data_IF_500746338127
#
_entry.id   IF_500746338127
#
_cell.length_a   1.000
_cell.length_b   1.000
_cell.length_c   1.000
_cell.angle_alpha   90.00
_cell.angle_beta   90.00
_cell.angle_gamma   90.00
#
_symmetry.space_group_name_H-M   'P 1'
#
loop_
_entity.id
_entity.type
_entity.pdbx_description
1 polymer ?
#
# COMPACT_ATOMS: atom_id res chain seq x y z
N UNK A 1 1.79 -23.87 -22.44
CA UNK A 1 1.76 -23.10 -21.23
C UNK A 1 1.97 -21.69 -21.49
N UNK A 2 0.42 -20.88 -21.13
CA UNK A 2 0.49 -19.48 -21.06
C UNK A 2 1.42 -19.08 -20.42
N UNK A 3 2.49 -18.06 -20.33
CA UNK A 3 2.89 -17.25 -19.79
C UNK A 3 2.02 -15.49 -19.68
N UNK A 4 1.50 -15.86 -18.54
CA UNK A 4 0.95 -14.60 -17.99
C UNK A 4 2.31 -13.76 -17.75
N UNK A 5 1.82 -12.82 -18.16
CA UNK A 5 3.03 -11.47 -18.00
C UNK A 5 2.74 -10.55 -16.70
N UNK A 6 3.72 -10.40 -16.10
CA UNK A 6 4.27 -9.98 -14.59
C UNK A 6 4.37 -8.69 -14.90
N UNK A 7 3.78 -7.50 -13.92
CA UNK A 7 4.33 -6.50 -13.48
C UNK A 7 4.76 -6.11 -12.04
N UNK A 8 5.54 -4.67 -12.16
CA UNK A 8 6.47 -4.38 -11.04
C UNK A 8 5.41 -3.17 -10.45
N UNK A 9 5.21 -3.47 -9.42
CA UNK A 9 4.54 -1.82 -8.58
C UNK A 9 5.45 -0.69 -8.86
N UNK A 10 4.39 0.13 -9.73
CA UNK A 10 5.16 1.86 -9.67
C UNK A 10 3.99 2.15 -8.59
N UNK A 11 2.74 2.02 -8.07
CA UNK A 11 2.42 2.89 -7.89
C UNK A 11 0.83 1.95 -7.32
N UNK A 12 0.11 1.79 -5.51
CA UNK A 12 -0.58 1.18 -4.92
C UNK A 12 -2.10 1.76 -5.74
N UNK A 13 -3.32 0.90 -5.82
CA UNK A 13 -4.41 1.02 -6.52
C UNK A 13 -5.20 1.54 -5.48
N UNK A 14 -5.13 1.10 -4.50
CA UNK A 14 -5.77 1.55 -2.97
C UNK A 14 -5.16 1.80 -1.30
N UNK A 15 -5.79 2.35 -0.44
CA UNK A 15 -4.95 2.13 0.90
C UNK A 15 -6.17 2.21 2.09
N UNK A 16 -5.68 1.21 3.23
CA UNK A 16 -6.50 0.98 4.27
C UNK A 16 -6.11 2.11 5.23
N UNK A 17 -6.25 3.49 5.52
CA UNK A 17 -5.55 4.77 6.10
C UNK A 17 -6.10 4.34 7.80
N UNK A 18 -7.21 4.02 7.99
CA UNK A 18 -7.89 3.65 9.39
C UNK A 18 -9.07 3.32 9.53
N UNK A 19 -9.48 2.97 11.25
CA UNK A 19 -9.44 3.51 12.22
C UNK A 19 -8.37 2.78 12.69
N UNK A 20 -7.21 2.74 13.80
CA UNK A 20 -6.95 2.00 14.80
C UNK A 20 -7.85 1.45 15.67
N UNK A 21 -7.61 0.02 15.72
CA UNK A 21 -9.38 -0.51 16.69
C UNK A 21 -10.32 -0.61 16.00
N UNK A 22 -10.25 -0.21 14.66
CA UNK A 22 -11.60 -0.61 13.86
C UNK A 22 -11.79 -1.85 13.09
N UNK A 23 -11.41 -2.84 13.01
CA UNK A 23 -11.01 -3.59 12.31
C UNK A 23 -9.88 -4.03 11.53
N UNK A 24 -9.22 -3.04 10.70
CA UNK A 24 -8.49 -2.89 10.14
C UNK A 24 -7.04 -4.07 9.82
N UNK A 25 -6.89 -4.69 10.75
CA UNK A 25 -6.48 -6.37 11.00
C UNK A 25 -7.41 -7.51 10.02
N UNK A 26 -8.69 -7.29 10.49
CA UNK A 26 -9.59 -8.37 10.18
C UNK A 26 -9.81 -8.25 8.69
N UNK A 27 -9.91 -6.75 8.32
CA UNK A 27 -10.18 -6.21 6.78
C UNK A 27 -9.22 -6.51 6.23
N UNK A 28 -7.96 -6.14 6.18
CA UNK A 28 -6.31 -6.70 5.57
C UNK A 28 -6.58 -8.11 5.71
N UNK A 29 -6.57 -9.27 6.47
CA UNK A 29 -6.29 -10.92 6.40
C UNK A 29 -7.91 -11.05 5.39
N UNK A 30 -8.82 -10.44 4.99
CA UNK A 30 -9.70 -10.85 4.19
C UNK A 30 -9.76 -10.38 2.86
N UNK A 31 -8.62 -9.24 2.70
CA UNK A 31 -8.31 -8.96 1.26
C UNK A 31 -7.07 -9.62 0.38
N UNK A 32 -6.67 -10.10 1.02
CA UNK A 32 -5.06 -10.55 1.16
C UNK A 32 -5.50 -11.81 0.86
N UNK A 33 -6.67 -12.67 0.73
CA UNK A 33 -6.86 -13.77 0.28
C UNK A 33 -7.85 -13.86 -0.82
N UNK A 34 -8.16 -12.50 -1.10
CA UNK A 34 -8.75 -12.49 -2.93
C UNK A 34 -7.84 -12.54 -3.56
N UNK A 35 -8.36 -13.35 -5.04
CA UNK A 35 -7.24 -13.73 -5.73
C UNK A 35 -6.43 -12.72 -6.56
N UNK A 36 -7.26 -11.64 -6.83
CA UNK A 36 -6.93 -10.50 -7.49
C UNK A 36 -6.83 -9.18 -6.91
N UNK A 37 -6.39 -9.43 -5.52
CA UNK A 37 -5.88 -8.41 -4.56
C UNK A 37 -4.39 -8.70 -3.99
N UNK A 38 -3.46 -7.94 -4.29
CA UNK A 38 -2.28 -8.15 -3.58
C UNK A 38 -1.92 -7.01 -1.87
N UNK A 39 -1.61 -7.71 -1.25
CA UNK A 39 -1.49 -6.92 0.13
C UNK A 39 -0.32 -6.51 0.75
N UNK A 40 1.00 -5.94 0.72
CA UNK A 40 2.42 -6.08 1.12
C UNK A 40 2.58 -7.36 1.97
N UNK A 41 3.91 -7.35 2.14
CA UNK A 41 4.79 -8.42 2.53
C UNK A 41 4.38 -8.76 4.77
N UNK A 42 3.90 -7.28 4.76
CA UNK A 42 3.75 -7.42 6.32
C UNK A 42 2.86 -6.70 6.69
N UNK A 43 2.16 -6.33 7.65
CA UNK A 43 1.04 -5.66 8.23
C UNK A 43 1.18 -4.39 8.47
N UNK A 44 1.13 -2.75 8.25
CA UNK A 44 1.44 -1.27 8.67
C UNK A 44 2.54 -1.23 8.40
N UNK A 45 3.03 -1.20 6.74
CA UNK A 45 4.22 -1.26 6.16
C UNK A 45 4.95 0.73 7.16
N UNK A 46 3.95 1.51 7.32
CA UNK A 46 4.44 2.86 7.68
C UNK A 46 5.07 3.59 7.08
N UNK A 47 4.82 3.46 5.71
CA UNK A 47 5.79 4.63 4.55
C UNK A 47 5.05 6.38 4.81
N UNK A 48 3.54 6.47 4.66
CA UNK A 48 3.26 7.24 4.43
C UNK A 48 3.39 8.41 6.14
N UNK A 49 3.05 7.76 7.36
CA UNK A 49 3.67 8.19 8.76
C UNK A 49 4.92 8.36 9.14
N UNK A 50 5.79 7.59 8.49
CA UNK A 50 7.39 8.34 8.96
C UNK A 50 7.92 9.33 8.25
N UNK A 51 7.99 10.09 9.34
CA UNK A 51 8.92 11.39 8.75
C UNK A 51 9.83 11.65 8.71
N UNK A 52 11.09 10.75 8.80
CA UNK A 52 12.19 10.44 8.40
C UNK A 52 12.24 10.30 7.04
N UNK A 53 11.09 9.49 6.19
CA UNK A 53 11.63 9.29 4.57
C UNK A 53 11.10 10.24 3.95
N UNK A 54 10.50 11.35 4.57
CA UNK A 54 10.17 12.75 3.38
C UNK A 54 10.69 13.69 3.66
N UNK A 55 12.14 13.57 4.64
CA UNK A 55 12.86 14.82 4.68
C UNK A 55 13.60 15.45 3.67
N UNK A 56 13.87 14.61 2.40
CA UNK A 56 14.05 14.25 0.91
C UNK A 56 13.08 14.13 -0.04
N UNK A 57 13.11 13.91 -0.95
CA UNK A 57 12.03 13.25 -2.05
C UNK A 57 12.17 11.97 -1.69
N UNK A 58 10.96 11.27 -1.37
CA UNK A 58 10.67 10.28 -1.17
C UNK A 58 11.12 8.74 -1.67
N UNK A 59 11.89 8.09 -1.46
CA UNK A 59 12.28 7.01 -2.18
C UNK A 59 11.33 5.74 -2.33
N UNK A 60 9.97 5.54 -3.28
CA UNK A 60 9.13 4.88 -3.58
C UNK A 60 9.20 3.08 -3.53
N UNK A 61 10.68 3.29 -3.56
CA UNK A 61 11.54 1.64 -4.13
C UNK A 61 11.18 0.76 -2.16
N UNK A 62 11.34 2.28 -1.05
CA UNK A 62 11.13 1.77 -0.17
C UNK A 62 9.60 0.66 0.70
N UNK A 63 8.85 1.40 -0.36
CA UNK A 63 7.37 0.90 -0.24
C UNK A 63 6.92 -0.19 -0.94
N UNK A 64 7.55 -0.04 -2.61
CA UNK A 64 7.35 -1.10 -3.52
C UNK A 64 8.01 -2.63 -3.53
N UNK A 65 9.27 -2.15 -2.42
CA UNK A 65 9.85 -3.63 -2.27
C UNK A 65 8.38 -4.55 -1.67
N UNK A 66 7.87 -4.38 -0.57
CA UNK A 66 6.88 -4.93 -0.06
C UNK A 66 5.78 -5.98 -1.04
N UNK A 67 5.96 -5.78 -2.42
CA UNK A 67 5.03 -6.24 -3.21
C UNK A 67 5.55 -7.45 -4.25
N UNK A 68 5.10 -8.50 -4.31
CA UNK A 68 5.60 -9.29 -5.57
C UNK A 68 5.45 -8.88 -6.62
N UNK A 69 5.66 -9.28 -8.24
CA UNK A 69 5.55 -9.55 -9.36
C UNK A 69 3.95 -9.56 -9.48
N UNK A 70 3.34 -8.99 -10.20
CA UNK A 70 1.80 -9.13 -10.04
C UNK A 70 1.35 -9.14 -11.59
N UNK A 71 -0.21 -9.73 -11.20
CA UNK A 71 -1.02 -9.94 -12.97
C UNK A 71 -1.30 -8.38 -13.40
N UNK A 72 -1.87 -8.50 -14.48
CA UNK A 72 -1.63 -7.02 -15.18
C UNK A 72 -3.37 -6.36 -14.15
N UNK A 73 -3.72 -7.37 -14.28
CA UNK A 73 -5.56 -7.12 -13.13
C UNK A 73 -5.54 -6.92 -12.00
N UNK A 74 -4.05 -7.36 -11.04
CA UNK A 74 -4.03 -7.67 -9.31
C UNK A 74 -4.31 -5.84 -8.84
N UNK A 75 -4.94 -5.79 -8.19
CA UNK A 75 -4.71 -4.66 -7.42
C UNK A 75 -3.63 -4.77 -6.58
N UNK A 76 -3.12 -3.72 -5.98
CA UNK A 76 -2.04 -3.36 -4.90
C UNK A 76 -2.73 -2.78 -3.80
N UNK A 77 -2.81 -3.34 -2.33
CA UNK A 77 -3.24 -2.02 -1.45
C UNK A 77 -2.45 -2.41 0.01
N UNK A 78 -1.78 -0.71 0.67
CA UNK A 78 -1.52 -0.93 2.15
C UNK A 78 -2.59 -0.98 2.95
N UNK A 79 -2.15 -1.36 3.99
CA UNK A 79 -3.08 -1.08 5.86
C UNK A 79 -2.06 -0.60 6.78
N UNK A 80 -2.28 0.99 6.81
CA UNK A 80 -1.88 1.23 8.38
C UNK A 80 -2.33 2.83 8.68
N UNK A 81 -3.09 1.91 9.70
CA UNK A 81 -4.33 2.45 10.66
C UNK A 81 -4.11 4.14 10.78
N UNK A 82 -2.69 4.28 11.08
CA UNK A 82 -2.16 5.35 11.42
C UNK A 82 -2.05 7.00 10.97
N UNK A 83 -2.62 6.39 9.16
CA UNK A 83 -2.15 7.73 8.26
C UNK A 83 -3.82 8.38 8.49
N UNK A 84 -4.88 8.17 8.97
CA UNK A 84 -5.80 8.37 9.22
C UNK A 84 -5.62 9.91 9.96
N UNK A 85 -4.91 9.63 11.20
CA UNK A 85 -4.28 10.21 11.97
C UNK A 85 -2.97 11.20 11.78
N UNK A 86 -2.17 10.82 10.79
CA UNK A 86 -0.92 11.73 10.49
C UNK A 86 -1.51 12.46 9.69
N UNK A 87 -1.01 13.82 9.75
CA UNK A 87 -1.76 14.80 9.31
C UNK A 87 -0.88 15.15 7.72
N UNK A 88 0.47 14.67 7.85
CA UNK A 88 1.06 14.86 6.11
C UNK A 88 0.54 13.55 5.87
N UNK A 89 0.20 12.84 6.21
CA UNK A 89 -0.07 11.15 5.75
C UNK A 89 -0.92 11.47 3.88
N UNK A 90 -2.11 11.93 4.46
CA UNK A 90 -3.06 12.17 3.11
C UNK A 90 -2.28 13.15 2.16
N UNK A 91 -1.55 14.43 2.56
CA UNK A 91 -0.82 15.05 1.25
C UNK A 91 -0.31 14.04 0.30
N UNK A 92 0.91 13.39 1.66
CA UNK A 92 1.76 12.18 0.71
C UNK A 92 1.07 11.32 -0.05
N UNK A 93 0.03 10.60 0.09
CA UNK A 93 -0.40 9.57 -0.80
C UNK A 93 -1.33 10.32 -1.45
N UNK A 94 -1.85 11.46 -1.78
CA UNK A 94 -2.10 12.31 -3.05
C UNK A 94 -0.60 12.57 -3.97
N UNK A 95 0.12 13.17 -3.50
CA UNK A 95 1.35 13.44 -4.05
C UNK A 95 2.25 12.22 -4.89
N UNK A 96 1.89 11.00 -3.70
CA UNK A 96 1.98 9.48 -4.59
C UNK A 96 1.29 9.16 -5.71
N UNK A 97 0.48 9.14 -5.25
CA UNK A 97 -1.10 8.64 -6.48
C UNK A 97 -2.07 9.76 -6.20
N UNK A 98 -2.31 10.33 -7.25
CA UNK A 98 -3.72 11.67 -7.02
C UNK A 98 -5.29 11.21 -7.57
N UNK A 99 -4.67 9.55 -8.07
CA UNK A 99 -6.03 8.69 -8.77
C UNK A 99 -6.43 7.58 -7.67
N UNK A 100 -5.67 7.90 -6.46
CA UNK A 100 -5.75 6.57 -5.39
C UNK A 100 -7.10 6.77 -4.70
#
# INVERSE_FOLDING_TARGET
>A
MFRTKRRKIDRLDFILAGAQKSGTTALHYFLSRHPDIAMGDQQEIHFFDDDALFVSEPDYEQLHKHYPLLAPSTLAGDCTPSYIYHEPAAERIWKYNPEI
#
